data_IF_723065901889
#
_entry.id   IF_723065901889
#
_cell.length_a   1.000
_cell.length_b   1.000
_cell.length_c   1.000
_cell.angle_alpha   90.00
_cell.angle_beta   90.00
_cell.angle_gamma   90.00
#
_symmetry.space_group_name_H-M   'P 1'
#
loop_
_entity.id
_entity.type
_entity.pdbx_description
1 polymer ?
#
# COMPACT_ATOMS: atom_id res chain seq x y z
N UNK A 1 0.80 -18.41 -21.64
CA UNK A 1 -0.60 -19.68 -21.32
C UNK A 1 -0.91 -18.78 -20.21
N UNK A 2 -2.17 -18.23 -19.69
CA UNK A 2 -2.14 -18.07 -18.24
C UNK A 2 -2.86 -18.87 -17.85
N UNK A 3 -2.10 -19.83 -16.87
CA UNK A 3 -2.52 -20.97 -15.83
C UNK A 3 -3.46 -21.01 -15.40
N UNK A 4 -4.50 -21.86 -15.76
CA UNK A 4 -5.58 -22.15 -14.88
C UNK A 4 -5.66 -22.38 -13.58
N UNK A 5 -6.84 -21.39 -13.17
CA UNK A 5 -6.84 -20.70 -11.35
C UNK A 5 -6.71 -22.50 -10.86
N UNK A 6 -6.38 -22.11 -9.39
CA UNK A 6 -6.42 -23.55 -9.09
C UNK A 6 -7.94 -23.43 -8.16
N UNK A 7 -8.30 -24.87 -8.00
CA UNK A 7 -10.00 -24.75 -7.08
C UNK A 7 -9.99 -23.61 -5.60
N UNK A 8 -8.92 -23.54 -5.63
CA UNK A 8 -8.53 -22.91 -3.91
C UNK A 8 -8.54 -21.16 -4.26
N UNK A 9 -7.80 -20.82 -5.70
CA UNK A 9 -7.81 -19.64 -6.58
C UNK A 9 -9.41 -18.98 -6.82
N UNK A 10 -10.08 -20.15 -7.38
CA UNK A 10 -11.49 -19.90 -7.55
C UNK A 10 -12.26 -19.56 -6.18
N UNK A 11 -11.83 -20.56 -5.02
CA UNK A 11 -12.72 -20.31 -3.91
C UNK A 11 -12.51 -18.97 -3.26
N UNK A 12 -11.32 -18.56 -3.21
CA UNK A 12 -11.02 -17.22 -2.66
C UNK A 12 -11.51 -16.06 -3.22
N UNK A 13 -11.41 -16.55 -4.95
CA UNK A 13 -12.25 -14.97 -5.77
C UNK A 13 -13.36 -15.20 -5.27
N UNK A 14 -14.30 -16.30 -5.35
CA UNK A 14 -15.59 -16.53 -4.95
C UNK A 14 -16.43 -15.83 -4.06
N UNK A 15 -15.36 -16.09 -2.73
CA UNK A 15 -15.46 -15.27 -1.43
C UNK A 15 -15.28 -13.73 -1.29
N UNK A 16 -13.92 -13.37 -1.72
CA UNK A 16 -13.64 -11.95 -1.92
C UNK A 16 -15.01 -11.27 -2.98
N UNK A 17 -15.44 -11.51 -3.67
CA UNK A 17 -16.44 -11.22 -4.49
C UNK A 17 -17.61 -11.28 -3.91
N UNK A 18 -17.85 -12.80 -2.92
CA UNK A 18 -19.57 -12.58 -2.40
C UNK A 18 -20.07 -12.96 -3.49
N UNK A 19 -19.88 -13.06 -4.65
CA UNK A 19 -20.79 -14.06 -5.36
C UNK A 19 -19.57 -14.99 -6.59
N UNK A 20 -20.55 -15.71 -6.80
CA UNK A 20 -19.85 -16.82 -8.43
C UNK A 20 -20.13 -16.54 -9.40
N UNK A 21 -20.55 -15.39 -9.92
CA UNK A 21 -20.92 -15.09 -11.44
C UNK A 21 -20.04 -13.48 -11.54
N UNK A 22 -19.79 -12.62 -10.28
CA UNK A 22 -18.62 -12.14 -10.29
C UNK A 22 -17.25 -12.44 -10.54
N UNK A 23 -16.70 -13.72 -9.54
CA UNK A 23 -15.59 -14.28 -9.54
C UNK A 23 -15.67 -14.92 -11.35
N UNK A 24 -16.72 -15.85 -11.71
CA UNK A 24 -16.67 -15.93 -13.28
C UNK A 24 -16.06 -15.43 -14.34
N UNK A 25 -16.64 -14.18 -14.25
CA UNK A 25 -15.76 -13.00 -14.99
C UNK A 25 -14.78 -12.05 -15.05
N UNK A 26 -14.33 -12.30 -13.68
CA UNK A 26 -12.92 -12.02 -14.10
C UNK A 26 -12.00 -13.19 -14.10
N UNK A 27 -12.62 -14.60 -13.85
CA UNK A 27 -11.63 -15.54 -14.02
C UNK A 27 -11.98 -16.05 -15.34
N UNK A 28 -12.68 -15.10 -16.35
CA UNK A 28 -13.06 -15.75 -17.52
C UNK A 28 -13.79 -17.37 -17.62
N UNK A 29 -14.45 -17.55 -16.63
CA UNK A 29 -15.29 -18.96 -16.28
C UNK A 29 -16.22 -18.73 -16.67
N UNK A 30 -17.05 -19.90 -16.38
CA UNK A 30 -18.40 -20.08 -16.46
C UNK A 30 -18.68 -19.95 -14.78
N UNK A 31 -20.27 -19.49 -14.53
CA UNK A 31 -20.43 -19.58 -13.15
C UNK A 31 -20.79 -20.68 -13.29
N UNK A 32 -21.06 -22.10 -13.32
CA UNK A 32 -21.37 -23.06 -12.95
C UNK A 32 -19.73 -24.09 -12.84
N UNK A 33 -18.79 -23.69 -13.37
CA UNK A 33 -17.68 -23.94 -13.05
C UNK A 33 -17.04 -23.39 -11.88
N UNK A 34 -16.90 -22.37 -11.38
CA UNK A 34 -16.65 -21.61 -10.11
C UNK A 34 -17.33 -22.24 -9.20
N UNK A 35 -18.70 -22.30 -9.27
CA UNK A 35 -20.10 -23.66 -8.41
C UNK A 35 -18.98 -24.75 -8.05
N UNK A 36 -18.68 -25.29 -8.82
CA UNK A 36 -18.23 -26.67 -8.81
C UNK A 36 -16.23 -26.54 -8.13
N UNK A 37 -15.91 -25.99 -8.78
CA UNK A 37 -14.45 -25.38 -8.17
C UNK A 37 -14.77 -25.63 -6.34
N UNK A 38 -15.38 -24.56 -5.93
CA UNK A 38 -16.02 -23.95 -4.51
C UNK A 38 -16.82 -25.49 -3.80
N UNK A 39 -17.46 -26.20 -4.81
CA UNK A 39 -17.63 -27.50 -3.83
C UNK A 39 -16.79 -28.49 -3.88
N UNK A 40 -15.73 -28.48 -5.03
CA UNK A 40 -14.40 -29.18 -4.54
C UNK A 40 -14.18 -29.26 -3.27
N UNK A 41 -13.79 -27.77 -3.19
CA UNK A 41 -13.07 -27.38 -1.72
C UNK A 41 -13.63 -28.03 -0.62
N UNK A 42 -15.06 -27.54 -0.58
CA UNK A 42 -16.03 -28.40 0.48
C UNK A 42 -15.62 -29.90 0.36
N UNK A 43 -15.56 -30.35 -0.69
CA UNK A 43 -15.60 -32.31 -0.27
C UNK A 43 -14.27 -32.67 0.02
N UNK A 44 -13.11 -31.61 -0.29
CA UNK A 44 -11.88 -32.38 0.45
C UNK A 44 -11.66 -31.46 1.61
N UNK A 45 -12.38 -30.55 2.35
CA UNK A 45 -12.31 -30.54 3.69
C UNK A 45 -13.33 -30.86 4.36
N UNK A 46 -14.59 -31.56 3.68
CA UNK A 46 -15.22 -32.42 4.13
C UNK A 46 -16.75 -31.57 5.05
N UNK A 47 -16.71 -30.25 4.74
CA UNK A 47 -17.60 -28.68 5.31
C UNK A 47 -17.95 -28.04 4.81
N UNK A 48 -19.24 -27.59 4.93
CA UNK A 48 -19.92 -26.26 4.29
C UNK A 48 -19.13 -25.36 4.77
N UNK A 49 -18.71 -24.53 3.52
CA UNK A 49 -17.72 -23.26 3.59
C UNK A 49 -18.26 -21.90 3.59
N UNK A 50 -19.54 -22.42 2.18
CA UNK A 50 -20.14 -21.15 1.66
C UNK A 50 -21.34 -20.99 1.61
N UNK A 51 -22.54 -20.29 2.30
CA UNK A 51 -23.90 -20.34 2.05
C UNK A 51 -24.19 -19.47 0.56
N UNK A 52 -25.13 -19.70 0.24
CA UNK A 52 -25.88 -19.10 -0.84
C UNK A 52 -27.14 -17.99 -0.28
N UNK A 53 -27.03 -17.02 -0.57
CA UNK A 53 -28.26 -15.76 -0.02
C UNK A 53 -28.42 -15.52 -1.19
N UNK A 54 -29.83 -14.86 -0.87
CA UNK A 54 -30.22 -13.97 -2.08
C UNK A 54 -29.18 -12.82 -3.02
N UNK A 55 -28.66 -12.25 -2.03
CA UNK A 55 -27.72 -11.20 -2.85
C UNK A 55 -26.36 -11.69 -2.56
N UNK A 56 -25.61 -12.89 -2.94
CA UNK A 56 -24.59 -13.61 -3.18
C UNK A 56 -23.90 -14.91 -2.41
N UNK A 57 -22.70 -14.63 -2.01
CA UNK A 57 -22.26 -15.64 -0.81
C UNK A 57 -21.47 -14.66 0.47
N UNK A 58 -21.69 -16.31 1.27
CA UNK A 58 -21.02 -16.19 2.83
C UNK A 58 -20.30 -16.90 3.28
N UNK A 59 -19.54 -16.59 4.16
CA UNK A 59 -18.89 -18.05 4.49
C UNK A 59 -19.69 -18.66 5.65
N UNK A 60 -19.69 -19.45 6.22
CA UNK A 60 -19.96 -20.25 7.20
C UNK A 60 -19.25 -19.89 8.42
N UNK A 61 -19.73 -20.30 9.83
CA UNK A 61 -18.63 -19.98 10.89
C UNK A 61 -17.48 -21.36 10.36
N UNK A 62 -17.69 -22.11 10.22
CA UNK A 62 -16.58 -23.24 9.95
C UNK A 62 -15.21 -22.19 8.50
N UNK A 63 -16.38 -22.07 7.43
CA UNK A 63 -15.41 -21.32 6.67
C UNK A 63 -14.92 -20.14 6.65
N UNK A 64 -15.49 -19.39 7.81
CA UNK A 64 -14.37 -18.23 8.53
C UNK A 64 -13.20 -18.77 9.17
N UNK A 65 -13.18 -20.01 9.72
CA UNK A 65 -11.86 -20.89 10.51
C UNK A 65 -11.38 -21.16 9.56
N UNK A 66 -11.28 -21.64 8.47
CA UNK A 66 -10.44 -22.71 7.16
C UNK A 66 -10.64 -21.63 6.25
N UNK A 67 -11.31 -20.75 5.85
CA UNK A 67 -10.52 -19.69 4.97
C UNK A 67 -8.95 -19.34 4.77
N UNK A 68 -8.83 -18.69 6.10
CA UNK A 68 -7.22 -18.54 6.21
C UNK A 68 -6.40 -19.42 6.04
N UNK A 69 -6.40 -20.69 5.91
CA UNK A 69 -5.51 -21.66 5.52
C UNK A 69 -5.91 -21.92 3.87
N UNK A 70 -7.08 -22.00 3.66
CA UNK A 70 -7.09 -21.79 1.91
C UNK A 70 -6.41 -20.63 1.59
N UNK A 71 -6.22 -19.49 1.99
CA UNK A 71 -5.80 -18.55 1.45
C UNK A 71 -3.89 -19.00 1.14
N UNK A 72 -3.31 -19.29 2.43
CA UNK A 72 -2.35 -19.98 2.65
C UNK A 72 -1.82 -20.60 1.05
N UNK A 73 -2.82 -21.67 0.89
CA UNK A 73 -2.54 -22.43 -0.16
C UNK A 73 -2.52 -22.16 -1.07
N UNK A 74 -3.21 -20.91 -1.56
CA UNK A 74 -2.82 -20.26 -2.90
C UNK A 74 -1.91 -19.00 -3.19
N UNK A 75 -1.85 -18.54 -1.83
CA UNK A 75 0.00 -17.88 -1.40
C UNK A 75 1.01 -18.50 -2.22
N UNK A 76 0.85 -19.89 -1.41
CA UNK A 76 2.26 -21.00 -1.90
C UNK A 76 2.04 -21.54 -3.12
N UNK A 77 0.76 -21.44 -3.91
CA UNK A 77 0.51 -21.73 -5.48
C UNK A 77 1.62 -20.07 -6.21
N UNK A 78 0.78 -19.52 -5.86
CA UNK A 78 1.67 -18.15 -6.32
C UNK A 78 2.88 -17.96 -5.95
N UNK A 79 3.37 -18.41 -5.15
CA UNK A 79 5.26 -18.32 -4.56
C UNK A 79 5.45 -19.51 -5.63
N UNK A 80 5.11 -20.91 -5.75
CA UNK A 80 5.59 -21.66 -6.99
C UNK A 80 5.39 -21.42 -7.96
N UNK A 81 4.49 -20.58 -8.88
CA UNK A 81 4.18 -19.98 -10.33
C UNK A 81 5.25 -19.35 -10.43
N UNK A 82 5.54 -18.18 -9.04
CA UNK A 82 7.20 -17.11 -9.46
C UNK A 82 8.17 -18.04 -9.31
N UNK A 83 8.12 -18.64 -8.58
CA UNK A 83 10.12 -19.39 -8.83
C UNK A 83 9.83 -20.46 -10.02
N UNK A 84 8.65 -21.54 -10.45
CA UNK A 84 8.98 -21.64 -12.04
C UNK A 84 8.95 -20.87 -12.80
N UNK A 85 8.45 -20.03 -13.04
CA UNK A 85 8.91 -18.80 -13.70
C UNK A 85 10.36 -18.01 -13.55
N UNK A 86 10.67 -17.86 -12.80
CA UNK A 86 12.07 -17.40 -12.63
C UNK A 86 12.98 -18.44 -12.82
N UNK A 87 12.93 -20.02 -12.46
CA UNK A 87 14.10 -21.08 -13.15
C UNK A 87 13.60 -21.02 -14.53
N UNK A 88 12.60 -20.99 -15.33
CA UNK A 88 12.40 -20.91 -16.53
C UNK A 88 12.85 -19.65 -17.03
N UNK A 89 12.57 -18.49 -16.63
CA UNK A 89 13.78 -16.89 -16.75
C UNK A 89 14.83 -16.80 -16.39
N UNK A 90 15.79 -17.57 -16.83
CA UNK A 90 17.32 -17.27 -16.52
C UNK A 90 17.76 -15.78 -16.05
N UNK A 91 17.09 -14.83 -16.59
CA UNK A 91 16.76 -13.36 -16.96
C UNK A 91 15.90 -12.88 -16.63
N UNK A 92 14.85 -12.68 -15.91
CA UNK A 92 14.15 -11.59 -15.69
C UNK A 92 13.11 -12.02 -14.46
N UNK A 93 12.68 -11.43 -13.64
CA UNK A 93 11.65 -11.35 -12.88
C UNK A 93 10.65 -10.31 -12.88
N UNK A 94 9.45 -10.52 -12.21
CA UNK A 94 8.71 -9.25 -12.31
C UNK A 94 8.44 -8.72 -10.95
N UNK A 95 8.97 -7.67 -10.17
CA UNK A 95 9.06 -7.07 -9.09
C UNK A 95 7.74 -5.90 -8.76
N UNK A 96 6.87 -6.48 -7.84
CA UNK A 96 5.11 -6.11 -7.93
C UNK A 96 5.33 -5.18 -6.61
N UNK A 97 5.15 -4.01 -6.58
CA UNK A 97 5.67 -3.08 -5.97
C UNK A 97 4.24 -1.97 -5.30
N UNK A 98 3.60 -2.17 -4.04
CA UNK A 98 3.24 -1.10 -3.12
C UNK A 98 3.85 0.14 -2.63
N UNK A 99 3.27 1.03 -3.20
CA UNK A 99 4.05 2.31 -3.33
C UNK A 99 2.58 3.42 -2.81
N UNK A 100 3.08 4.18 -2.54
CA UNK A 100 2.54 6.04 -2.14
C UNK A 100 3.44 6.79 -3.17
N UNK A 101 2.61 7.73 -3.61
CA UNK A 101 3.16 8.95 -4.48
C UNK A 101 4.32 9.54 -4.06
N UNK A 102 4.43 9.90 -2.97
CA UNK A 102 5.89 10.80 -2.36
C UNK A 102 7.25 9.53 -2.66
N UNK A 103 6.81 8.09 -2.48
CA UNK A 103 7.82 7.44 -2.58
C UNK A 103 8.17 7.11 -4.64
N UNK A 104 6.97 6.93 -5.01
CA UNK A 104 6.45 6.64 -6.33
C UNK A 104 7.56 8.01 -7.23
N UNK A 105 7.60 9.25 -6.42
CA UNK A 105 8.39 10.05 -7.72
C UNK A 105 9.27 10.60 -7.42
N UNK A 106 9.84 10.51 -5.72
CA UNK A 106 11.30 10.72 -5.57
C UNK A 106 12.13 9.30 -5.86
N UNK A 107 12.48 8.93 -5.21
CA UNK A 107 13.29 8.07 -4.50
C UNK A 107 13.15 6.06 -5.79
N UNK A 108 11.96 5.58 -5.98
CA UNK A 108 11.77 4.98 -6.74
C UNK A 108 12.55 4.47 -8.22
N UNK A 109 12.25 5.65 -8.94
CA UNK A 109 12.13 5.86 -10.36
C UNK A 109 13.57 5.70 -10.85
N UNK A 110 14.03 6.31 -10.03
CA UNK A 110 15.93 6.29 -9.62
C UNK A 110 16.31 5.02 -9.65
N UNK A 111 15.82 4.45 -8.37
CA UNK A 111 16.07 3.15 -8.04
C UNK A 111 16.05 1.84 -9.10
N UNK A 112 14.77 2.08 -9.34
CA UNK A 112 14.63 1.39 -10.86
C UNK A 112 15.18 1.41 -11.83
N UNK A 113 15.73 2.34 -12.32
CA UNK A 113 16.69 2.59 -13.32
C UNK A 113 17.64 2.19 -13.57
N UNK A 114 18.64 2.83 -12.15
CA UNK A 114 19.61 1.70 -11.70
C UNK A 114 19.62 0.39 -11.67
N UNK A 115 18.88 0.05 -10.91
CA UNK A 115 18.52 -1.87 -11.39
C UNK A 115 18.18 -2.60 -12.39
N UNK A 116 17.81 -1.73 -13.33
CA UNK A 116 17.72 -2.34 -14.66
C UNK A 116 18.63 -1.71 -15.60
N UNK A 117 20.21 -1.45 -14.96
CA UNK A 117 21.05 -1.23 -15.92
C UNK A 117 21.87 -2.42 -15.76
N UNK A 118 21.95 -2.98 -14.54
CA UNK A 118 22.20 -4.45 -14.20
C UNK A 118 21.61 -5.66 -14.22
N UNK A 119 20.18 -5.45 -14.27
CA UNK A 119 19.07 -6.57 -14.59
C UNK A 119 17.70 -6.31 -15.55
N UNK A 120 18.26 -5.94 -16.95
CA UNK A 120 17.37 -5.30 -18.11
C UNK A 120 16.64 -5.99 -18.31
N UNK A 121 16.57 -7.55 -18.13
CA UNK A 121 15.06 -8.14 -18.22
C UNK A 121 14.23 -8.03 -16.75
N UNK A 122 14.51 -7.36 -15.72
CA UNK A 122 13.73 -7.28 -14.48
C UNK A 122 12.41 -6.40 -15.29
N UNK A 123 11.26 -6.58 -14.77
CA UNK A 123 9.95 -5.75 -15.19
C UNK A 123 9.60 -5.25 -13.47
N UNK A 124 9.01 -3.94 -13.26
CA UNK A 124 8.30 -3.45 -12.48
C UNK A 124 7.10 -3.27 -12.92
N UNK A 125 5.94 -3.77 -11.81
CA UNK A 125 4.60 -3.60 -11.65
C UNK A 125 4.56 -2.63 -10.24
N UNK A 126 3.80 -1.18 -10.37
CA UNK A 126 3.55 -0.25 -9.35
C UNK A 126 1.93 -0.61 -9.50
N UNK A 127 1.70 -0.60 -8.15
CA UNK A 127 0.23 -0.45 -7.26
C UNK A 127 0.30 0.65 -6.41
N UNK A 128 -0.32 2.03 -6.91
CA UNK A 128 -0.76 2.92 -6.15
C UNK A 128 -1.75 3.02 -4.93
N UNK A 129 -1.72 3.17 -3.66
CA UNK A 129 -2.64 3.05 -2.49
C UNK A 129 -1.70 4.11 -1.43
N UNK A 130 -2.81 4.11 -0.38
CA UNK A 130 -2.38 4.46 1.32
C UNK A 130 -2.23 3.30 2.08
N UNK A 131 -1.67 3.30 3.44
CA UNK A 131 -0.82 2.12 4.13
C UNK A 131 -2.26 1.09 3.87
N UNK A 132 -3.22 0.88 4.02
CA UNK A 132 -4.52 0.30 4.49
C UNK A 132 -4.20 -1.04 3.13
N UNK A 133 -4.59 0.56 1.89
CA UNK A 133 -4.69 -0.27 0.27
C UNK A 133 -3.08 -1.42 0.71
N UNK A 134 -2.22 -0.76 0.61
CA UNK A 134 -0.80 -1.34 0.66
C UNK A 134 -0.71 -2.62 1.45
N UNK A 135 -1.11 -2.60 2.50
CA UNK A 135 -1.11 -3.56 3.47
C UNK A 135 -2.33 -4.64 2.89
N UNK A 136 -2.86 -4.23 2.60
CA UNK A 136 -4.64 -5.36 1.84
C UNK A 136 -3.83 -6.44 0.73
N UNK A 137 -2.91 -5.12 -0.05
CA UNK A 137 -2.31 -6.10 -1.57
C UNK A 137 -0.84 -6.95 -0.81
N UNK A 138 -0.90 -6.49 0.27
CA UNK A 138 0.61 -7.78 0.56
C UNK A 138 -0.41 -8.65 1.19
N UNK A 139 -1.05 -8.66 2.02
CA UNK A 139 -2.02 -9.48 2.84
C UNK A 139 -2.36 -10.83 1.32
N UNK A 140 -3.25 -9.89 0.34
CA UNK A 140 -3.77 -10.92 -0.69
C UNK A 140 -2.61 -11.57 -1.84
N UNK A 141 -1.55 -10.97 -2.00
CA UNK A 141 -0.26 -11.20 -2.54
C UNK A 141 -0.56 -10.97 -3.70
N UNK A 142 -1.06 -9.77 -4.21
CA UNK A 142 -1.30 -8.59 -4.81
C UNK A 142 0.11 -8.17 -5.08
N UNK A 143 0.83 -7.57 -4.60
CA UNK A 143 2.30 -7.31 -4.71
C UNK A 143 3.13 -7.86 -3.22
N UNK A 144 4.32 -8.31 -4.13
CA UNK A 144 5.74 -8.99 -2.85
C UNK A 144 6.08 -8.01 -1.76
N UNK A 145 6.01 -6.58 -2.41
CA UNK A 145 6.85 -5.70 -1.35
C UNK A 145 6.02 -4.79 -1.61
N UNK A 146 5.90 -3.64 -0.19
CA UNK A 146 5.01 -2.44 -0.15
C UNK A 146 6.37 -1.32 0.60
N UNK A 147 5.56 -0.23 0.69
CA UNK A 147 6.64 1.01 1.38
C UNK A 147 4.99 1.23 2.68
N UNK A 148 5.52 1.44 3.53
CA UNK A 148 4.77 1.76 4.74
C UNK A 148 5.80 2.90 5.64
N UNK A 149 4.47 3.20 6.50
CA UNK A 149 5.56 4.08 8.10
C UNK A 149 5.50 2.67 8.90
N UNK A 150 6.93 2.84 9.33
CA UNK A 150 7.47 1.72 9.95
C UNK A 150 6.80 1.06 11.62
N UNK A 151 6.02 1.87 12.05
CA UNK A 151 4.58 1.63 12.86
C UNK A 151 3.54 1.42 12.56
N UNK A 152 3.59 1.26 11.45
CA UNK A 152 2.05 0.68 11.12
C UNK A 152 2.24 -1.10 10.33
N UNK A 153 3.59 -1.78 10.58
CA UNK A 153 4.03 -2.89 9.72
C UNK A 153 3.61 -4.28 11.11
N UNK A 154 3.48 -4.04 12.07
CA UNK A 154 3.28 -4.92 12.99
C UNK A 154 2.75 -6.41 12.69
N UNK A 155 2.02 -6.60 11.34
CA UNK A 155 1.54 -7.71 11.12
C UNK A 155 2.94 -8.20 9.72
N UNK A 156 3.69 -7.63 9.31
CA UNK A 156 4.51 -7.83 8.20
C UNK A 156 6.03 -7.60 8.74
N UNK A 157 6.97 -8.18 8.25
CA UNK A 157 8.21 -8.10 7.94
C UNK A 157 8.61 -6.70 7.94
N UNK A 158 9.52 -5.67 7.85
CA UNK A 158 9.95 -4.48 7.80
C UNK A 158 11.16 -4.12 8.15
N UNK A 159 11.45 -3.60 6.61
CA UNK A 159 12.98 -3.12 7.20
C UNK A 159 13.01 -1.25 6.68
N UNK A 160 13.64 -0.69 7.30
CA UNK A 160 13.38 1.05 7.42
C UNK A 160 14.56 1.55 6.45
N UNK A 161 14.00 2.23 5.96
CA UNK A 161 14.63 3.30 4.52
C UNK A 161 14.93 4.15 4.87
N UNK A 162 14.37 5.23 4.89
CA UNK A 162 14.60 6.54 5.84
C UNK A 162 13.65 7.27 6.53
N UNK A 163 13.71 8.24 7.02
CA UNK A 163 12.99 9.16 7.85
C UNK A 163 12.32 10.42 7.18
N UNK A 164 11.06 10.87 6.68
CA UNK A 164 10.70 12.22 6.13
C UNK A 164 9.41 12.82 6.97
N UNK A 165 10.22 14.01 7.36
CA UNK A 165 9.54 14.74 8.17
C UNK A 165 8.35 15.66 7.58
N UNK A 166 7.12 15.66 8.23
CA UNK A 166 6.04 16.58 8.14
C UNK A 166 6.78 18.23 8.17
N UNK A 167 6.44 18.73 7.00
CA UNK A 167 6.11 20.39 7.48
C UNK A 167 4.75 20.93 7.31
N UNK A 168 4.47 22.09 7.45
CA UNK A 168 3.73 23.02 7.32
C UNK A 168 3.47 23.88 6.30
N UNK A 169 1.99 23.53 5.25
CA UNK A 169 1.99 24.53 4.30
C UNK A 169 1.02 25.28 4.17
N UNK A 170 1.45 26.60 4.12
CA UNK A 170 0.56 27.89 4.16
C UNK A 170 0.26 28.44 2.93
N UNK A 171 -1.49 29.10 2.94
CA UNK A 171 -0.86 30.44 1.62
C UNK A 171 -0.08 31.69 2.07
N UNK A 172 0.28 31.87 0.69
CA UNK A 172 1.82 33.15 0.82
C UNK A 172 0.76 34.12 1.84
N UNK A 173 -0.45 34.44 1.77
CA UNK A 173 -0.95 35.84 2.55
C UNK A 173 -1.52 35.19 4.43
N UNK A 174 -1.21 33.90 4.57
CA UNK A 174 -1.79 33.40 5.97
C UNK A 174 -1.01 34.48 6.75
N UNK A 175 -1.25 34.68 7.83
CA UNK A 175 -1.06 35.22 9.44
C UNK A 175 -0.05 34.44 9.78
N UNK A 176 0.53 33.29 9.92
CA UNK A 176 1.07 32.55 10.11
C UNK A 176 2.53 32.52 9.44
N UNK A 177 2.58 32.71 7.84
CA UNK A 177 3.09 32.31 6.86
C UNK A 177 4.65 33.42 7.53
N UNK A 178 4.46 34.07 8.29
CA UNK A 178 5.71 35.20 8.57
C UNK A 178 6.73 34.20 10.01
N UNK A 179 6.48 33.38 10.62
CA UNK A 179 6.84 32.93 11.51
C UNK A 179 7.99 31.65 10.88
N UNK A 180 8.81 31.77 11.22
CA UNK A 180 9.87 30.32 11.01
C UNK A 180 10.26 29.47 11.08
N UNK A 181 8.99 28.83 12.11
CA UNK A 181 8.24 27.31 12.32
C UNK A 181 6.89 27.71 12.76
N UNK A 182 6.07 26.39 13.14
CA UNK A 182 5.00 26.39 13.16
C UNK A 182 4.51 24.94 14.31
N UNK A 183 3.35 25.53 15.58
CA UNK A 183 3.14 24.29 16.59
C UNK A 183 2.32 23.79 15.64
N UNK A 184 1.81 22.59 16.07
CA UNK A 184 0.76 21.95 15.68
C UNK A 184 -0.33 22.50 16.59
N UNK A 185 -0.28 22.89 17.69
CA UNK A 185 -1.26 23.72 18.49
C UNK A 185 -1.75 24.76 17.75
N UNK A 186 -0.87 26.14 16.77
CA UNK A 186 -1.51 26.95 15.88
C UNK A 186 -2.08 26.19 14.75
N UNK A 187 -1.88 24.60 14.41
CA UNK A 187 -2.60 24.46 13.69
C UNK A 187 -3.71 23.95 13.58
N UNK A 188 -4.01 23.21 14.97
CA UNK A 188 -5.25 22.74 15.29
C UNK A 188 -6.42 23.54 15.31
N UNK A 189 -6.22 24.48 15.22
CA UNK A 189 -7.48 25.81 15.18
C UNK A 189 -7.47 26.14 13.68
N UNK A 190 -6.83 26.07 12.50
CA UNK A 190 -6.99 26.02 11.41
C UNK A 190 -7.33 25.09 10.24
N UNK A 191 -8.07 25.66 9.16
CA UNK A 191 -9.28 24.51 8.17
C UNK A 191 -7.89 23.61 7.60
N UNK A 192 -8.03 22.60 8.25
CA UNK A 192 -7.00 22.00 7.96
C UNK A 192 -7.52 20.71 6.66
N UNK A 193 -6.92 20.53 5.75
CA UNK A 193 -6.69 20.30 4.98
C UNK A 193 -5.65 18.64 4.80
N UNK A 194 -6.20 17.15 5.11
CA UNK A 194 -5.00 16.56 4.92
C UNK A 194 -5.03 15.28 4.27
N UNK A 195 -3.20 14.77 3.68
CA UNK A 195 -3.78 13.95 2.80
C UNK A 195 -4.20 12.65 3.93
N UNK A 196 -5.28 11.78 2.57
CA UNK A 196 -5.64 10.51 3.15
C UNK A 196 -5.11 9.53 2.88
N UNK A 197 -4.23 9.10 4.05
CA UNK A 197 -3.42 7.85 4.35
C UNK A 197 -4.42 6.28 4.75
N UNK A 198 -5.44 6.53 4.73
CA UNK A 198 -6.36 5.47 5.17
C UNK A 198 -6.54 5.47 6.16
N UNK A 199 -7.04 4.04 6.94
CA UNK A 199 -7.61 3.71 8.38
C UNK A 199 -6.33 4.48 9.69
N UNK A 200 -4.67 4.04 9.20
CA UNK A 200 -3.62 4.97 10.09
C UNK A 200 -3.28 6.21 9.55
N UNK A 201 -2.88 7.13 9.94
CA UNK A 201 -2.68 8.58 9.86
C UNK A 201 -1.59 8.72 10.39
N UNK A 202 -0.28 8.95 9.96
CA UNK A 202 0.88 9.53 10.30
C UNK A 202 0.64 11.29 10.96
N UNK A 203 0.01 11.99 10.28
CA UNK A 203 -1.05 12.89 11.20
C UNK A 203 -1.88 13.33 11.47
N UNK A 204 -2.43 12.38 11.87
CA UNK A 204 -3.22 12.24 12.99
C UNK A 204 -2.90 11.96 14.17
N UNK A 205 -1.92 11.21 13.98
CA UNK A 205 -1.32 10.52 15.04
C UNK A 205 -0.40 11.78 15.66
N UNK A 206 0.19 12.49 15.27
CA UNK A 206 1.13 13.82 15.59
C UNK A 206 0.19 14.61 16.82
N UNK A 207 -1.21 15.32 15.83
CA UNK A 207 -1.90 15.79 16.56
C UNK A 207 -2.51 15.03 17.94
N UNK A 208 -2.45 13.57 17.67
CA UNK A 208 -3.42 13.09 19.27
C UNK A 208 -2.07 12.72 20.16
N UNK A 209 -0.52 12.80 19.94
CA UNK A 209 0.57 12.71 20.32
C UNK A 209 0.65 13.52 21.42
N UNK A 210 0.36 14.70 21.08
CA UNK A 210 -0.03 16.14 21.74
C UNK A 210 -1.11 16.37 22.45
N UNK A 211 -1.87 15.73 22.02
CA UNK A 211 -3.37 15.53 23.19
C UNK A 211 -4.22 16.78 22.15
N UNK A 212 -4.12 16.79 20.77
CA UNK A 212 -4.60 18.20 19.80
C UNK A 212 -5.59 17.24 19.01
N UNK A 213 -6.78 18.22 18.73
CA UNK A 213 -7.95 17.60 17.65
C UNK A 213 -8.17 18.82 16.87
N UNK A 214 -7.18 18.41 15.10
CA UNK A 214 -7.46 19.40 14.57
C UNK A 214 -8.55 20.09 13.77
N UNK A 215 -9.09 21.16 13.82
CA UNK A 215 -10.44 21.16 12.51
C UNK A 215 -9.99 20.91 11.46
N UNK A 216 -10.44 19.55 10.95
CA UNK A 216 -10.46 18.80 9.59
C UNK A 216 -11.33 19.62 8.43
N UNK A 217 -10.93 20.35 7.64
CA UNK A 217 -11.51 20.71 6.31
C UNK A 217 -11.90 19.97 5.36
N UNK A 218 -11.17 19.21 4.61
CA UNK A 218 -11.30 17.87 4.05
C UNK A 218 -9.91 17.14 4.14
N UNK A 219 -10.24 16.09 2.82
CA UNK A 219 -9.38 14.66 3.23
C UNK A 219 -9.07 14.59 1.75
N UNK A 220 -8.09 14.80 0.89
CA UNK A 220 -7.49 14.63 -0.39
C UNK A 220 -6.66 13.55 -0.33
N UNK A 221 -6.44 12.95 -1.78
CA UNK A 221 -6.16 11.27 -2.19
C UNK A 221 -4.37 11.61 -2.46
N UNK A 222 -4.33 13.00 -3.06
CA UNK A 222 -2.95 13.28 -3.89
C UNK A 222 -2.36 15.15 -3.29
N UNK A 223 -1.11 14.81 -3.27
CA UNK A 223 -0.50 16.43 -2.81
C UNK A 223 -0.87 17.68 -3.87
N UNK A 224 -0.51 17.13 -4.80
CA UNK A 224 -0.92 17.97 -6.26
C UNK A 224 -2.29 18.82 -5.87
N UNK A 225 -3.32 17.90 -5.82
CA UNK A 225 -4.55 18.69 -5.37
C UNK A 225 -4.57 19.31 -3.92
N UNK A 226 -3.77 18.89 -2.65
CA UNK A 226 -3.78 19.52 -1.58
C UNK A 226 -3.14 21.01 -1.71
N UNK A 227 -1.71 21.21 -2.48
CA UNK A 227 -1.01 22.29 -3.07
C UNK A 227 -2.06 23.38 -3.55
N UNK A 228 -3.04 22.96 -4.50
CA UNK A 228 -3.50 23.87 -5.31
C UNK A 228 -4.35 24.21 -4.54
N UNK A 229 -5.24 23.90 -3.72
CA UNK A 229 -6.30 24.13 -2.43
C UNK A 229 -5.59 25.18 -1.48
N UNK A 230 -4.04 24.61 -0.46
CA UNK A 230 -3.35 25.63 0.30
C UNK A 230 -3.38 27.21 -0.74
N UNK A 231 -2.77 26.94 -1.70
CA UNK A 231 -2.40 27.83 -2.67
C UNK A 231 -3.40 29.45 -3.02
N UNK A 232 -4.67 28.44 -2.64
CA UNK A 232 -6.30 29.66 -3.22
C UNK A 232 -6.27 30.04 -1.86
N UNK A 233 -5.64 29.71 -0.62
CA UNK A 233 -6.11 30.25 0.49
C UNK A 233 -7.68 29.55 1.35
N UNK A 234 -7.81 28.03 0.88
CA UNK A 234 -9.06 27.59 1.23
C UNK A 234 -8.65 26.42 2.90
N UNK A 235 -7.28 26.65 3.11
CA UNK A 235 -6.70 25.96 4.04
C UNK A 235 -5.53 25.77 4.11
N UNK A 236 -4.82 25.18 5.44
CA UNK A 236 -3.76 24.69 5.57
C UNK A 236 -3.16 23.35 5.52
N UNK A 237 -2.08 23.03 5.25
CA UNK A 237 -1.92 21.62 4.95
C UNK A 237 -0.69 21.18 5.90
N UNK A 238 -0.32 19.33 6.17
CA UNK A 238 1.20 19.33 6.67
C UNK A 238 1.21 18.09 5.54
N UNK A 239 2.43 18.47 4.76
CA UNK A 239 3.04 17.53 4.31
C UNK A 239 4.09 17.28 4.13
N UNK A 240 4.78 15.68 3.66
CA UNK A 240 6.05 15.39 3.64
C UNK A 240 7.33 16.14 2.72
N UNK A 241 8.00 16.45 3.54
CA UNK A 241 9.33 16.95 3.14
C UNK A 241 10.39 16.53 1.65
N UNK A 242 9.86 15.08 1.67
CA UNK A 242 10.19 14.26 0.70
C UNK A 242 9.69 14.81 -0.79
N UNK A 243 8.04 15.55 -0.69
CA UNK A 243 7.00 15.70 -1.45
C UNK A 243 7.60 17.39 -1.73
N UNK A 244 8.11 18.17 -0.86
CA UNK A 244 8.14 19.44 -0.69
C UNK A 244 9.17 19.93 -1.39
N UNK A 245 10.10 19.07 -1.51
CA UNK A 245 11.60 18.64 -1.68
C UNK A 245 11.73 19.67 -3.22
N UNK A 246 11.37 19.46 -4.05
CA UNK A 246 11.38 20.51 -5.59
C UNK A 246 10.26 21.50 -5.82
N UNK A 247 9.50 21.87 -4.50
CA UNK A 247 8.17 22.61 -4.76
C UNK A 247 8.77 24.19 -4.91
N UNK A 248 8.76 24.84 -6.06
CA UNK A 248 8.63 26.42 -5.75
C UNK A 248 7.51 27.16 -6.48
N UNK A 249 6.15 26.81 -5.58
CA UNK A 249 5.45 27.90 -6.24
C UNK A 249 5.11 28.80 -5.11
N UNK A 250 3.65 29.37 -4.78
CA UNK A 250 3.84 30.11 -4.25
C UNK A 250 3.35 29.91 -2.77
N UNK A 251 3.05 28.74 -2.05
CA UNK A 251 2.71 28.61 -0.78
C UNK A 251 3.56 28.38 0.10
N UNK A 252 3.92 28.76 1.38
CA UNK A 252 4.66 28.86 2.10
C UNK A 252 5.02 27.51 3.42
N UNK A 253 6.45 27.28 2.65
CA UNK A 253 6.80 25.72 3.61
C UNK A 253 7.37 26.30 4.89
N UNK A 254 6.91 25.88 6.22
CA UNK A 254 7.92 26.14 7.39
C UNK A 254 7.73 24.47 7.89
N UNK A 255 8.46 24.90 9.14
CA UNK A 255 9.23 23.42 9.83
C UNK A 255 7.56 23.90 11.13
N UNK A 256 7.95 22.35 11.74
CA UNK A 256 6.99 21.92 12.52
C UNK A 256 8.15 21.76 13.72
N UNK A 257 7.58 22.16 14.87
CA UNK A 257 8.36 22.37 16.25
C UNK A 257 8.19 21.13 16.67
N UNK A 258 6.94 20.31 16.86
CA UNK A 258 7.18 19.03 17.37
C UNK A 258 8.02 17.86 16.24
N UNK A 259 8.37 18.55 15.49
CA UNK A 259 8.91 17.53 14.23
C UNK A 259 8.37 16.27 13.85
N UNK A 260 7.15 16.11 13.79
CA UNK A 260 6.34 14.85 13.75
C UNK A 260 7.08 14.00 12.06
N UNK A 261 7.18 13.01 12.16
CA UNK A 261 8.05 12.17 11.04
C UNK A 261 7.19 10.67 10.72
N UNK A 262 7.58 10.53 9.53
CA UNK A 262 7.14 9.16 9.29
C UNK A 262 8.73 8.59 8.94
N UNK A 263 8.65 7.03 9.80
CA UNK A 263 9.88 6.11 9.33
C UNK A 263 9.29 5.28 7.97
N UNK A 264 9.99 5.70 6.69
CA UNK A 264 9.45 4.81 5.44
C UNK A 264 10.70 3.51 5.48
N UNK A 265 9.43 2.90 5.22
CA UNK A 265 10.19 1.42 5.65
C UNK A 265 9.84 0.51 4.31
N UNK A 266 10.43 -0.19 3.85
CA UNK A 266 9.72 -1.28 2.38
C UNK A 266 9.32 -2.87 3.90
N UNK A 267 8.17 -3.09 3.18
CA UNK A 267 7.95 -4.22 3.82
C UNK A 267 6.52 -4.80 2.94
N UNK A 268 7.00 -6.45 3.65
CA UNK A 268 6.10 -7.74 3.11
C UNK A 268 5.71 -8.54 4.02
N UNK A 269 4.88 -9.57 3.35
CA UNK A 269 4.18 -10.49 4.56
C UNK A 269 4.84 -11.52 5.14
N UNK A 270 4.90 -12.02 6.10
CA UNK A 270 5.63 -12.70 7.34
C UNK A 270 4.88 -14.19 6.59
N UNK A 271 6.87 -14.79 6.68
CA UNK A 271 7.03 -16.24 6.14
C UNK A 271 6.49 -16.29 4.36
N UNK A 272 6.57 -15.41 3.83
CA UNK A 272 6.32 -15.09 1.90
C UNK A 272 7.63 -15.11 1.82
N UNK A 273 8.39 -16.43 0.59
CA UNK A 273 9.40 -16.34 -0.19
C UNK A 273 9.11 -15.51 -1.15
N UNK A 274 9.80 -14.59 -0.97
CA UNK A 274 10.11 -13.43 -2.02
C UNK A 274 10.89 -13.72 -3.18
N UNK A 275 10.71 -13.64 -4.54
CA UNK A 275 11.28 -13.36 -5.37
C UNK A 275 12.49 -13.20 -5.58
N UNK A 276 13.61 -13.84 -6.17
CA UNK A 276 15.02 -13.55 -7.04
C UNK A 276 14.97 -12.00 -6.53
N UNK A 277 14.17 -11.58 -8.19
CA UNK A 277 14.36 -10.36 -8.27
C UNK A 277 13.88 -9.51 -6.80
N UNK A 278 13.07 -9.95 -6.72
CA UNK A 278 12.66 -9.22 -5.71
C UNK A 278 13.43 -8.62 -4.44
N UNK A 279 13.68 -9.81 -4.02
CA UNK A 279 15.05 -9.87 -2.94
C UNK A 279 16.69 -8.77 -3.22
N UNK A 280 16.71 -9.15 -4.25
CA UNK A 280 17.84 -8.12 -5.07
C UNK A 280 17.52 -6.88 -5.18
N UNK A 281 16.35 -6.46 -5.22
CA UNK A 281 16.06 -5.32 -5.92
C UNK A 281 15.43 -4.88 -4.44
N UNK A 282 15.57 -5.41 -3.07
CA UNK A 282 15.62 -4.75 -1.68
C UNK A 282 16.98 -4.75 -1.06
N UNK A 283 17.96 -5.86 -1.67
CA UNK A 283 18.98 -5.21 -0.95
C UNK A 283 19.80 -3.86 -2.06
N UNK A 284 19.69 -3.94 -3.37
CA UNK A 284 19.97 -2.52 -3.89
C UNK A 284 19.26 -1.03 -3.10
N UNK A 285 17.89 -1.21 -2.84
CA UNK A 285 17.61 0.16 -1.94
C UNK A 285 17.85 -0.27 -0.47
N UNK A 286 18.22 -1.03 -0.09
CA UNK A 286 18.53 -0.94 1.39
C UNK A 286 19.82 -0.24 0.88
N UNK A 287 20.89 -0.83 0.45
CA UNK A 287 22.26 -0.18 0.28
C UNK A 287 22.11 1.18 -0.40
N UNK A 288 21.36 2.04 -1.21
CA UNK A 288 21.26 3.33 -1.68
C UNK A 288 20.80 4.04 -0.55
N UNK A 289 20.17 3.87 0.45
CA UNK A 289 19.65 4.44 1.44
C UNK A 289 20.52 4.32 3.01
N UNK A 290 21.35 3.19 2.95
CA UNK A 290 22.28 3.13 3.78
C UNK A 290 23.70 4.18 3.16
N UNK A 291 24.09 4.42 2.06
CA UNK A 291 25.02 5.47 2.04
C UNK A 291 24.78 6.97 1.73
N UNK A 292 23.17 7.47 1.98
CA UNK A 292 22.48 8.83 2.18
C UNK A 292 22.23 8.77 3.82
#
# INVERSE_FOLDING_TARGET
>A
MIPLASKYQVFCQAVSRKSFTEAAKVLHYSQSAVSQAVKAVEQEVGLTLVLRKKDGIELTSDGKKVYPYIQNICDAELALAHKTFEMEQLQGGIVRIGTFPTVSREALPTLMKQFKAEHPSVRFVLYQGEYTSIASMLQSGKVEIGFSHLGFCEEFEAVPLFRDPLAAVLPPEHSLAKQSEITLEQFSTEPLIILDEGKRSVIKDAFANVSLSPWLESRVYDCDTIMAVVERGLGVSLLYRSYLKDYTGPAVVLPIRERPERHVAITWKRGNVLSYATRKFMDHMADYYRTR
#
